data_IF_794944695061
#
_entry.id   IF_794944695061
#
_cell.length_a   1.000
_cell.length_b   1.000
_cell.length_c   1.000
_cell.angle_alpha   90.00
_cell.angle_beta   90.00
_cell.angle_gamma   90.00
#
_symmetry.space_group_name_H-M   'P 1'
#
loop_
_entity.id
_entity.type
_entity.pdbx_description
1 polymer ?
#
# COMPACT_ATOMS: atom_id res chain seq x y z
N UNK A 1 -5.93 -47.04 8.07
CA UNK A 1 -6.39 -45.98 8.17
C UNK A 1 -7.55 -45.78 8.58
N UNK A 2 -8.51 -46.71 8.50
CA UNK A 2 -9.78 -46.88 9.08
C UNK A 2 -10.04 -47.19 10.51
N UNK A 3 -8.52 -47.86 11.10
CA UNK A 3 -8.50 -48.48 12.52
C UNK A 3 -8.51 -46.92 13.59
N UNK A 4 -7.50 -46.26 13.10
CA UNK A 4 -6.96 -44.77 13.27
C UNK A 4 -8.28 -43.84 13.61
N UNK A 5 -8.94 -43.62 12.37
CA UNK A 5 -10.19 -43.10 12.35
C UNK A 5 -11.30 -43.62 13.66
N UNK A 6 -11.60 -45.20 13.37
CA UNK A 6 -12.58 -45.14 14.53
C UNK A 6 -11.84 -45.04 15.99
N UNK A 7 -10.56 -45.27 16.16
CA UNK A 7 -9.88 -44.81 17.40
C UNK A 7 -10.23 -43.30 18.08
N UNK A 8 -9.91 -42.61 17.08
CA UNK A 8 -10.74 -41.00 17.24
C UNK A 8 -11.96 -40.57 17.54
N UNK A 9 -12.56 -41.34 16.96
CA UNK A 9 -13.97 -41.20 17.01
C UNK A 9 -14.63 -41.44 18.55
N UNK A 10 -14.28 -42.69 18.80
CA UNK A 10 -14.63 -43.81 20.10
C UNK A 10 -13.58 -42.81 21.14
N UNK A 11 -12.57 -42.99 21.05
CA UNK A 11 -12.22 -42.15 22.54
C UNK A 11 -12.50 -40.62 22.76
N UNK A 12 -12.76 -39.79 21.61
CA UNK A 12 -12.53 -38.27 21.77
C UNK A 12 -14.17 -37.92 22.09
N UNK A 13 -14.96 -39.09 22.42
CA UNK A 13 -16.50 -39.13 22.96
C UNK A 13 -17.54 -37.88 21.87
N UNK A 14 -16.96 -37.92 20.48
CA UNK A 14 -17.88 -37.53 19.63
C UNK A 14 -19.62 -37.94 19.46
N UNK A 15 -20.06 -37.40 19.68
CA UNK A 15 -21.96 -37.85 20.04
C UNK A 15 -21.86 -38.53 18.28
N UNK A 16 -21.81 -39.80 18.15
CA UNK A 16 -22.54 -40.06 16.92
C UNK A 16 -23.72 -40.43 16.78
N UNK A 17 -25.08 -39.56 16.17
CA UNK A 17 -26.04 -40.22 16.38
C UNK A 17 -26.74 -41.78 16.19
N UNK A 18 -27.53 -41.55 16.89
CA UNK A 18 -27.95 -43.20 16.99
C UNK A 18 -27.85 -44.19 15.97
N UNK A 19 -28.29 -43.38 14.78
CA UNK A 19 -28.21 -44.22 13.85
C UNK A 19 -26.98 -44.63 12.84
N UNK A 20 -26.02 -44.14 13.31
CA UNK A 20 -24.46 -43.94 12.76
C UNK A 20 -23.65 -45.50 13.40
N UNK A 21 -23.56 -45.98 14.56
CA UNK A 21 -23.46 -47.20 15.24
C UNK A 21 -24.33 -48.64 14.16
N UNK A 22 -25.50 -47.98 14.51
CA UNK A 22 -26.28 -49.14 13.58
C UNK A 22 -25.74 -49.55 11.93
N UNK A 23 -25.15 -48.75 11.06
CA UNK A 23 -24.96 -48.52 10.22
C UNK A 23 -23.61 -49.41 9.79
N UNK A 24 -22.80 -48.87 11.36
CA UNK A 24 -21.44 -49.59 11.23
C UNK A 24 -21.49 -51.06 11.82
N UNK A 25 -22.16 -51.63 12.45
CA UNK A 25 -22.23 -52.59 12.23
C UNK A 25 -23.20 -54.06 11.71
N UNK A 26 -23.85 -53.37 10.89
CA UNK A 26 -25.11 -53.81 10.02
C UNK A 26 -24.32 -53.88 8.43
N UNK A 27 -23.52 -52.59 8.05
CA UNK A 27 -22.55 -52.88 6.92
C UNK A 27 -21.59 -51.81 6.56
N UNK A 28 -20.43 -52.34 7.81
CA UNK A 28 -19.37 -51.33 7.44
C UNK A 28 -18.57 -50.74 6.56
N UNK A 29 -18.71 -51.48 5.33
CA UNK A 29 -18.18 -50.88 4.35
C UNK A 29 -19.22 -49.42 3.69
N UNK A 30 -20.86 -49.98 3.94
CA UNK A 30 -21.43 -48.56 3.20
C UNK A 30 -21.32 -47.34 4.16
N UNK A 31 -21.04 -47.60 5.69
CA UNK A 31 -20.66 -46.43 6.41
C UNK A 31 -19.36 -45.96 6.08
N UNK A 32 -18.31 -46.51 6.00
CA UNK A 32 -17.09 -45.45 5.42
C UNK A 32 -16.95 -45.23 4.00
N UNK A 33 -17.41 -45.86 3.32
CA UNK A 33 -18.29 -45.12 1.85
C UNK A 33 -18.94 -43.87 2.08
N UNK A 34 -19.38 -43.53 3.18
CA UNK A 34 -20.56 -42.22 3.45
C UNK A 34 -19.69 -41.40 4.59
N UNK A 35 -18.66 -42.10 5.37
CA UNK A 35 -17.61 -41.01 5.84
C UNK A 35 -16.42 -40.36 4.89
N UNK A 36 -16.17 -41.19 4.08
CA UNK A 36 -15.13 -40.91 2.66
C UNK A 36 -15.79 -40.16 1.83
N UNK A 37 -17.20 -39.97 1.94
CA UNK A 37 -18.05 -38.72 0.91
C UNK A 37 -18.31 -37.58 1.50
N UNK A 38 -18.41 -37.74 2.75
CA UNK A 38 -18.61 -36.64 3.91
C UNK A 38 -17.51 -35.60 3.74
N UNK A 39 -16.40 -36.54 4.31
CA UNK A 39 -15.21 -35.68 4.46
C UNK A 39 -14.11 -35.43 3.28
N UNK A 40 -14.42 -36.29 2.14
CA UNK A 40 -13.41 -36.39 1.05
C UNK A 40 -14.28 -34.79 -0.06
N UNK A 41 -15.17 -35.13 0.08
CA UNK A 41 -15.94 -33.77 -1.19
C UNK A 41 -15.82 -32.46 -0.68
N UNK A 42 -15.94 -32.24 0.93
CA UNK A 42 -15.65 -30.76 1.37
C UNK A 42 -14.26 -30.28 0.96
N UNK A 43 -12.96 -31.21 1.27
CA UNK A 43 -11.39 -31.54 1.08
C UNK A 43 -11.09 -31.34 -0.68
N UNK A 44 -11.89 -31.84 -1.58
CA UNK A 44 -11.69 -31.69 -2.94
C UNK A 44 -12.22 -30.34 -3.51
N UNK A 45 -13.73 -29.77 -2.57
CA UNK A 45 -13.43 -28.56 -3.09
C UNK A 45 -13.26 -27.45 -2.85
N UNK A 46 -12.70 -27.36 -1.34
CA UNK A 46 -11.27 -26.86 -0.59
C UNK A 46 -10.40 -26.02 -1.54
N UNK A 47 -9.94 -27.86 -2.15
CA UNK A 47 -8.11 -27.64 -2.46
C UNK A 47 -8.81 -27.17 -4.26
N UNK A 48 -10.22 -27.59 -4.62
CA UNK A 48 -10.07 -26.52 -6.52
C UNK A 48 -10.64 -25.15 -5.73
N UNK A 49 -11.01 -24.84 -5.15
CA UNK A 49 -11.68 -22.87 -4.75
C UNK A 49 -10.31 -23.03 -4.34
N UNK A 50 -9.09 -23.67 -3.89
CA UNK A 50 -7.26 -22.82 -3.56
C UNK A 50 -6.78 -22.72 -4.85
N UNK A 51 -6.80 -23.55 -5.75
CA UNK A 51 -6.00 -23.61 -7.00
C UNK A 51 -6.56 -22.79 -7.85
N UNK A 52 -8.22 -22.09 -7.93
CA UNK A 52 -8.88 -21.46 -8.54
C UNK A 52 -8.53 -20.60 -8.35
N UNK A 53 -8.85 -19.66 -7.09
CA UNK A 53 -7.95 -18.93 -6.31
C UNK A 53 -6.34 -18.49 -6.82
N UNK A 54 -5.40 -19.40 -7.04
CA UNK A 54 -4.30 -19.22 -6.97
C UNK A 54 -3.90 -18.98 -8.68
N UNK A 55 -4.72 -20.12 -9.51
CA UNK A 55 -4.56 -19.42 -10.77
C UNK A 55 -5.35 -18.38 -11.19
N UNK A 56 -6.02 -17.95 -11.30
CA UNK A 56 -6.59 -16.87 -10.86
C UNK A 56 -5.94 -15.72 -10.47
N UNK A 57 -5.09 -15.79 -9.59
CA UNK A 57 -3.81 -14.93 -9.29
C UNK A 57 -3.25 -14.94 -9.96
N UNK A 58 -2.20 -15.73 -10.85
CA UNK A 58 -1.00 -16.03 -11.75
C UNK A 58 -1.94 -15.10 -12.94
N UNK A 59 -3.28 -15.46 -13.29
CA UNK A 59 -4.06 -14.83 -14.33
C UNK A 59 -3.92 -13.22 -14.42
N UNK A 60 -4.13 -12.55 -13.06
CA UNK A 60 -4.03 -11.03 -13.18
C UNK A 60 -2.91 -10.33 -13.43
N UNK A 61 -1.63 -11.54 -12.34
CA UNK A 61 -0.08 -10.80 -12.79
C UNK A 61 0.06 -10.44 -13.81
N UNK A 62 0.25 -11.93 -14.82
CA UNK A 62 -0.13 -11.94 -15.79
C UNK A 62 -0.88 -11.06 -17.15
N UNK A 63 -1.93 -10.65 -16.27
CA UNK A 63 -2.22 -9.60 -17.13
C UNK A 63 -2.29 -8.34 -17.29
N UNK A 64 -1.51 -8.14 -15.88
CA UNK A 64 -0.74 -6.89 -15.48
C UNK A 64 0.63 -6.55 -16.23
N UNK A 65 1.36 -7.78 -16.02
CA UNK A 65 2.65 -7.85 -16.80
C UNK A 65 2.55 -7.43 -18.16
N UNK A 66 1.21 -8.10 -18.87
CA UNK A 66 0.99 -7.34 -20.21
C UNK A 66 0.92 -6.06 -20.58
N UNK A 67 0.28 -5.31 -19.89
CA UNK A 67 -0.73 -4.36 -19.64
C UNK A 67 0.66 -3.44 -19.53
N UNK A 68 1.32 -3.86 -18.46
CA UNK A 68 2.38 -2.83 -18.09
C UNK A 68 3.72 -2.69 -19.38
N UNK A 69 4.30 -3.94 -20.32
CA UNK A 69 4.59 -4.01 -21.28
C UNK A 69 3.98 -3.11 -22.19
N UNK A 70 2.85 -3.27 -22.82
CA UNK A 70 1.91 -2.72 -23.34
C UNK A 70 1.97 -0.95 -23.18
N UNK A 71 1.86 -0.50 -22.31
CA UNK A 71 1.80 0.51 -21.69
C UNK A 71 3.34 1.34 -21.39
N UNK A 72 4.09 0.55 -21.72
CA UNK A 72 5.67 0.48 -22.04
C UNK A 72 6.05 0.73 -23.44
N UNK A 73 5.90 0.39 -24.48
CA UNK A 73 5.86 -0.09 -25.71
C UNK A 73 4.91 1.06 -26.24
N UNK A 74 3.88 1.79 -25.54
CA UNK A 74 3.40 3.00 -26.51
C UNK A 74 3.85 4.60 -26.33
N UNK A 75 5.08 4.36 -25.91
CA UNK A 75 6.17 5.54 -25.71
C UNK A 75 5.50 6.75 -24.79
N UNK A 76 5.04 6.21 -23.35
CA UNK A 76 4.89 6.97 -22.48
C UNK A 76 6.69 7.33 -21.98
N UNK A 77 7.10 8.34 -22.52
CA UNK A 77 8.15 8.95 -22.38
C UNK A 77 8.39 9.32 -20.61
N UNK A 78 8.73 8.68 -19.64
CA UNK A 78 9.48 9.29 -18.39
C UNK A 78 10.16 10.22 -19.33
N UNK A 79 9.88 11.60 -18.72
CA UNK A 79 10.93 12.58 -18.33
C UNK A 79 12.25 12.25 -18.13
N UNK A 80 13.05 11.37 -18.14
CA UNK A 80 14.30 10.40 -17.71
C UNK A 80 14.93 9.82 -18.40
N UNK A 81 16.13 10.37 -19.51
CA UNK A 81 16.57 9.66 -20.25
C UNK A 81 17.95 8.75 -18.82
N UNK A 82 17.87 7.39 -19.22
CA UNK A 82 18.82 6.49 -18.36
C UNK A 82 20.08 7.09 -18.37
N UNK A 83 20.76 7.75 -16.65
CA UNK A 83 21.68 8.01 -17.01
C UNK A 83 22.68 6.99 -17.30
N UNK A 84 23.95 6.61 -18.02
CA UNK A 84 25.10 5.62 -18.45
C UNK A 84 25.41 5.32 -17.47
N UNK A 85 25.04 3.52 -17.23
CA UNK A 85 24.98 2.68 -16.26
C UNK A 85 26.61 1.67 -16.15
N UNK A 86 27.90 2.43 -16.23
CA UNK A 86 28.83 1.64 -16.47
C UNK A 86 29.38 1.80 -15.08
N UNK A 87 28.70 1.95 -13.65
CA UNK A 87 29.06 2.11 -12.48
C UNK A 87 28.00 0.86 -11.61
N UNK A 88 28.62 -0.55 -11.07
CA UNK A 88 28.03 -1.44 -10.55
C UNK A 88 27.43 -0.76 -8.95
N UNK A 89 26.66 -0.07 -9.23
CA UNK A 89 26.33 0.48 -7.61
C UNK A 89 24.97 -0.30 -7.55
N UNK A 90 24.52 -0.96 -6.25
CA UNK A 90 23.35 -0.95 -5.71
C UNK A 90 22.40 -0.08 -6.06
N UNK A 91 20.95 -0.53 -6.63
CA UNK A 91 20.34 1.05 -6.89
C UNK A 91 19.62 1.17 -5.48
N UNK A 92 20.11 2.86 -4.77
CA UNK A 92 19.71 3.74 -3.67
C UNK A 92 18.17 3.79 -3.74
N UNK A 93 17.58 3.12 -2.81
CA UNK A 93 15.66 3.03 -2.53
C UNK A 93 15.34 3.67 -1.24
N UNK A 94 14.83 5.03 -1.31
CA UNK A 94 14.71 5.77 -0.19
C UNK A 94 13.60 5.79 -0.11
N UNK A 95 12.65 5.53 1.25
CA UNK A 95 11.48 5.17 1.80
C UNK A 95 11.17 6.30 2.77
N UNK A 96 10.05 6.95 2.45
CA UNK A 96 10.06 8.15 3.22
C UNK A 96 8.39 8.07 4.03
N UNK A 97 7.91 7.52 4.87
CA UNK A 97 7.04 7.57 5.46
C UNK A 97 6.46 8.47 6.74
N UNK A 98 5.09 8.99 6.85
CA UNK A 98 4.35 8.96 7.88
C UNK A 98 3.33 9.99 7.90
N UNK A 99 2.88 10.85 8.76
CA UNK A 99 1.32 11.24 8.63
C UNK A 99 1.56 12.28 7.54
N UNK A 100 0.15 12.91 7.72
CA UNK A 100 -0.43 13.84 6.46
C UNK A 100 0.72 15.10 7.30
N UNK A 101 0.99 16.17 6.45
CA UNK A 101 1.79 17.19 7.03
C UNK A 101 2.91 17.47 8.06
N UNK A 102 3.64 16.03 7.79
CA UNK A 102 4.82 15.92 8.93
C UNK A 102 6.05 16.73 8.31
N UNK A 103 5.92 17.16 6.83
CA UNK A 103 7.07 17.27 6.07
C UNK A 103 7.82 17.01 4.87
N UNK A 104 7.48 15.40 5.32
CA UNK A 104 7.85 14.27 4.55
C UNK A 104 8.04 14.28 2.71
N UNK A 105 7.34 14.99 2.00
CA UNK A 105 6.89 15.20 0.75
C UNK A 105 8.11 16.33 0.40
N UNK A 106 8.64 17.39 1.11
CA UNK A 106 9.11 18.45 1.45
C UNK A 106 10.66 17.79 1.40
N UNK A 107 10.81 16.75 2.56
CA UNK A 107 12.10 16.04 2.65
C UNK A 107 12.75 15.17 1.49
N UNK A 108 11.38 14.37 1.03
CA UNK A 108 11.85 13.30 0.29
C UNK A 108 12.06 14.05 -1.02
N UNK A 109 11.72 15.08 -1.47
CA UNK A 109 11.88 16.10 -2.80
C UNK A 109 13.16 16.51 -2.76
N UNK A 110 13.74 17.09 -1.37
CA UNK A 110 15.08 17.36 -1.29
C UNK A 110 16.05 16.58 -0.91
N UNK A 111 15.75 15.21 -0.76
CA UNK A 111 16.68 14.15 -0.67
C UNK A 111 16.54 13.53 -2.63
N UNK A 112 15.81 13.73 -2.87
CA UNK A 112 15.90 13.07 -4.52
C UNK A 112 16.70 14.39 -5.05
N UNK A 113 16.85 15.43 -5.01
CA UNK A 113 17.45 16.22 -5.72
C UNK A 113 19.03 16.04 -5.55
N UNK A 114 19.64 15.80 -3.90
CA UNK A 114 20.60 15.88 -3.57
C UNK A 114 21.08 14.69 -3.75
N UNK A 115 20.53 13.65 -3.89
CA UNK A 115 21.00 12.30 -4.47
C UNK A 115 21.02 11.78 -6.24
N UNK A 116 20.19 12.73 -6.65
CA UNK A 116 19.91 12.76 -8.23
C UNK A 116 19.00 11.35 -8.55
N UNK A 117 18.00 11.31 -7.97
CA UNK A 117 17.31 9.90 -7.89
C UNK A 117 15.90 11.06 -8.07
N UNK A 118 14.93 9.98 -9.33
CA UNK A 118 13.75 10.30 -9.30
C UNK A 118 13.20 10.50 -8.09
N UNK A 119 11.43 10.99 -8.00
CA UNK A 119 11.15 10.95 -6.85
C UNK A 119 9.46 10.91 -7.41
N UNK A 120 8.88 10.20 -6.27
CA UNK A 120 7.22 9.52 -6.66
C UNK A 120 6.83 9.94 -4.91
N UNK A 121 6.04 11.31 -5.00
CA UNK A 121 4.82 11.66 -4.13
C UNK A 121 3.82 10.25 -4.42
N UNK A 122 3.40 9.47 -4.07
CA UNK A 122 2.54 8.07 -3.85
C UNK A 122 0.72 9.20 -3.50
N UNK A 123 0.96 9.84 -2.73
CA UNK A 123 0.12 10.34 -2.49
C UNK A 123 -0.92 11.27 -3.75
N UNK A 124 0.02 11.76 -4.67
CA UNK A 124 -0.31 12.14 -5.53
C UNK A 124 -1.46 11.32 -6.49
N UNK A 125 -1.05 10.25 -6.71
CA UNK A 125 -1.78 8.67 -7.00
C UNK A 125 -3.26 8.43 -6.59
N UNK A 126 -3.40 8.52 -5.21
CA UNK A 126 -4.18 8.40 -4.51
C UNK A 126 -5.58 10.05 -4.66
N UNK A 127 -4.71 10.63 -4.47
CA UNK A 127 -5.09 12.14 -5.08
C UNK A 127 -6.23 12.34 -6.65
N UNK A 128 -5.33 11.96 -7.36
CA UNK A 128 -5.98 11.65 -8.75
C UNK A 128 -6.85 11.09 -8.80
N UNK A 129 -6.98 9.35 -8.40
CA UNK A 129 -8.15 8.28 -8.09
C UNK A 129 -8.91 9.09 -7.52
N UNK A 130 -9.05 10.16 -6.09
CA UNK A 130 -9.88 10.75 -5.41
C UNK A 130 -10.32 11.49 -6.34
N UNK A 131 -10.39 12.65 -6.93
CA UNK A 131 -10.45 13.69 -7.59
C UNK A 131 -11.26 12.81 -9.32
N UNK A 132 -10.45 12.07 -9.99
CA UNK A 132 -11.50 11.37 -10.79
C UNK A 132 -12.65 10.61 -10.71
N UNK A 133 -13.05 10.08 -9.40
CA UNK A 133 -14.25 9.81 -8.78
C UNK A 133 -15.31 10.95 -8.75
N UNK A 134 -14.98 12.24 -7.95
CA UNK A 134 -15.44 13.28 -8.06
C UNK A 134 -16.24 13.79 -9.64
N UNK A 135 -15.01 13.91 -10.55
CA UNK A 135 -15.50 14.54 -11.67
C UNK A 135 -16.27 13.34 -12.61
N UNK A 136 -16.26 12.23 -11.96
CA UNK A 136 -17.91 11.21 -12.89
C UNK A 136 -18.39 11.29 -12.23
N UNK A 137 -18.74 12.37 -11.42
CA UNK A 137 -20.03 12.44 -10.59
C UNK A 137 -20.36 10.98 -9.70
N UNK A 138 -18.89 10.33 -9.16
CA UNK A 138 -19.38 8.73 -8.37
C UNK A 138 -19.10 9.24 -6.41
N UNK A 139 -19.43 8.70 -6.09
CA UNK A 139 -19.55 8.73 -4.35
C UNK A 139 -18.25 7.78 -4.01
N UNK A 140 -16.92 8.98 -3.14
CA UNK A 140 -16.03 8.52 -2.34
C UNK A 140 -15.86 7.08 -1.63
N UNK A 141 -17.37 6.50 -1.63
CA UNK A 141 -17.95 5.08 -0.30
C UNK A 141 -18.32 4.28 -1.58
N UNK A 142 -17.90 4.31 -2.54
CA UNK A 142 -18.07 3.34 -4.00
C UNK A 142 -16.68 3.19 -4.50
N UNK A 143 -16.33 1.67 -3.57
CA UNK A 143 -15.00 0.86 -3.74
C UNK A 143 -14.42 0.71 -5.28
N UNK A 144 -15.95 -0.06 -5.94
CA UNK A 144 -16.34 -0.26 -7.06
C UNK A 144 -15.63 0.94 -8.13
N UNK A 145 -16.27 1.97 -8.08
CA UNK A 145 -16.06 2.97 -9.03
C UNK A 145 -14.53 3.76 -8.63
N UNK A 146 -14.14 3.84 -7.55
CA UNK A 146 -12.90 4.27 -7.09
C UNK A 146 -11.50 2.93 -7.76
N UNK A 147 -11.94 1.91 -8.19
CA UNK A 147 -11.21 1.05 -8.55
C UNK A 147 -10.96 1.15 -10.02
N UNK A 148 -12.13 1.09 -10.02
CA UNK A 148 -12.39 1.71 -11.81
C UNK A 148 -11.77 2.54 -12.24
N UNK A 149 -11.77 3.79 -11.50
CA UNK A 149 -10.99 5.13 -11.95
C UNK A 149 -9.51 4.64 -12.04
N UNK A 150 -9.00 4.09 -10.76
CA UNK A 150 -7.87 3.96 -10.56
C UNK A 150 -6.88 3.14 -11.57
N UNK A 151 -7.44 2.20 -12.32
CA UNK A 151 -7.46 1.01 -13.30
C UNK A 151 -6.92 1.72 -14.40
N UNK A 152 -7.87 2.95 -14.81
CA UNK A 152 -7.58 3.73 -15.93
C UNK A 152 -6.46 5.09 -15.72
N UNK A 153 -6.07 5.52 -14.16
CA UNK A 153 -5.38 6.29 -13.78
C UNK A 153 -3.86 6.29 -15.18
N UNK A 154 -3.67 7.31 -15.71
CA UNK A 154 -2.65 7.94 -16.20
C UNK A 154 -1.76 9.27 -16.44
N UNK A 155 -0.78 8.93 -16.81
CA UNK A 155 0.31 10.37 -16.30
C UNK A 155 -0.48 12.01 -16.70
N UNK A 156 -1.80 11.97 -17.57
CA UNK A 156 -2.24 13.32 -18.08
C UNK A 156 -3.05 13.39 -16.70
N UNK A 157 -3.81 12.70 -16.17
CA UNK A 157 -4.19 12.92 -14.39
C UNK A 157 -3.24 13.56 -13.56
N UNK A 158 -1.90 13.35 -13.15
CA UNK A 158 -1.05 14.08 -12.39
C UNK A 158 -0.88 15.47 -13.18
N UNK A 159 -0.96 16.40 -13.76
CA UNK A 159 -0.65 17.49 -14.82
C UNK A 159 -1.50 18.40 -13.31
N UNK A 160 -3.03 18.64 -13.12
CA UNK A 160 -3.22 19.58 -12.60
C UNK A 160 -2.71 19.68 -10.94
N UNK A 161 -1.53 20.20 -10.62
CA UNK A 161 -0.74 20.21 -9.36
C UNK A 161 -1.67 20.95 -8.36
N UNK A 162 -2.35 21.74 -8.68
CA UNK A 162 -2.91 22.95 -7.60
C UNK A 162 -4.28 22.31 -6.92
N UNK A 163 -5.50 21.10 -8.13
CA UNK A 163 -6.41 20.91 -7.52
C UNK A 163 -5.79 19.46 -6.64
N UNK A 164 -5.10 18.17 -7.35
CA UNK A 164 -4.05 17.41 -6.70
C UNK A 164 -3.73 18.07 -5.34
N UNK A 165 -3.20 19.67 -5.21
CA UNK A 165 -3.06 19.66 -3.63
C UNK A 165 -4.09 20.46 -2.48
N UNK A 166 -5.27 20.23 -3.01
CA UNK A 166 -5.90 20.85 -2.37
C UNK A 166 -6.30 19.98 -1.14
N UNK A 167 -7.61 20.80 -0.29
CA UNK A 167 -7.80 20.02 0.89
C UNK A 167 -9.39 18.74 0.73
N UNK A 168 -9.78 19.03 -0.37
CA UNK A 168 -10.62 17.90 -0.97
C UNK A 168 -9.81 16.72 -1.91
N UNK A 169 -9.16 16.55 -2.68
CA UNK A 169 -8.37 16.08 -2.74
C UNK A 169 -7.70 14.63 -1.90
N UNK A 170 -7.04 15.85 -0.92
CA UNK A 170 -6.92 15.44 0.25
C UNK A 170 -7.20 14.33 0.78
N UNK A 171 -8.78 14.75 1.32
CA UNK A 171 -9.62 14.16 1.96
C UNK A 171 -9.90 12.96 0.95
N UNK A 172 -10.31 13.21 -0.42
CA UNK A 172 -10.93 12.07 -1.30
C UNK A 172 -9.97 11.10 -1.11
N UNK A 173 -8.60 11.65 -1.13
CA UNK A 173 -7.30 10.53 -1.32
C UNK A 173 -7.34 9.08 0.42
N UNK A 174 -7.55 10.09 1.37
CA UNK A 174 -7.67 9.21 2.42
C UNK A 174 -8.62 8.25 2.40
N UNK A 175 -9.98 8.90 1.92
CA UNK A 175 -10.90 7.61 1.71
C UNK A 175 -10.59 6.82 1.32
N UNK A 176 -10.25 6.75 -0.38
CA UNK A 176 -10.50 5.73 -1.19
C UNK A 176 -9.03 4.93 -0.92
N UNK A 177 -8.06 5.46 -0.17
CA UNK A 177 -6.75 4.52 0.53
C UNK A 177 -6.90 3.27 0.85
N UNK A 178 -8.00 2.93 1.57
CA UNK A 178 -8.83 2.30 1.89
C UNK A 178 -9.07 0.69 1.75
N UNK A 179 -9.35 0.96 0.36
CA UNK A 179 -9.93 0.07 -0.78
C UNK A 179 -8.98 -0.35 -1.21
N UNK A 180 -9.09 -2.08 -0.92
CA UNK A 180 -8.07 -3.30 -1.48
C UNK A 180 -7.60 -2.99 -3.14
N UNK A 181 -8.41 -2.95 -3.88
CA UNK A 181 -8.64 -2.87 -5.99
C UNK A 181 -8.04 -1.44 -5.66
N UNK A 182 -8.52 -0.33 -5.63
CA UNK A 182 -7.36 1.33 -5.28
C UNK A 182 -5.77 0.60 -5.15
N UNK A 183 -5.83 0.04 -4.14
CA UNK A 183 -4.65 -0.44 -3.61
C UNK A 183 -3.86 -1.18 -5.01
N UNK A 184 -4.12 -2.55 -5.06
CA UNK A 184 -3.70 -3.14 -5.87
C UNK A 184 -3.58 -2.68 -7.54
N UNK A 185 -4.27 -1.49 -7.83
CA UNK A 185 -4.42 -1.34 -9.15
C UNK A 185 -3.16 -0.07 -9.23
N UNK A 186 -2.51 0.24 -8.33
CA UNK A 186 -1.69 1.36 -7.83
C UNK A 186 -0.16 0.83 -7.86
N UNK A 187 -0.69 -0.51 -6.97
CA UNK A 187 0.97 -1.07 -6.67
C UNK A 187 1.93 -1.35 -7.45
N UNK A 188 1.08 -2.10 -8.90
CA UNK A 188 2.37 -2.50 -10.14
C UNK A 188 3.33 -0.99 -10.74
N UNK A 189 2.72 -0.20 -10.53
CA UNK A 189 3.25 1.41 -10.96
C UNK A 189 4.28 1.62 -9.58
N UNK A 190 3.86 1.27 -8.59
CA UNK A 190 4.68 2.10 -7.56
C UNK A 190 5.99 1.09 -7.64
N UNK A 191 5.40 -0.38 -7.47
CA UNK A 191 7.03 -0.84 -6.87
C UNK A 191 7.83 -0.76 -8.33
N UNK A 192 7.40 -0.35 -9.95
CA UNK A 192 8.01 -0.74 -11.30
C UNK A 192 8.71 0.82 -11.02
N UNK A 193 8.45 1.63 -10.22
CA UNK A 193 8.90 3.16 -9.87
C UNK A 193 10.30 3.00 -8.90
N UNK A 194 9.86 2.26 -7.73
CA UNK A 194 11.10 1.78 -6.97
C UNK A 194 12.38 1.21 -7.47
N UNK A 195 12.23 0.16 -8.18
CA UNK A 195 12.80 -0.56 -8.84
C UNK A 195 13.21 -0.54 -10.29
N UNK A 196 13.54 1.35 -10.65
CA UNK A 196 14.37 1.48 -11.65
C UNK A 196 15.63 1.44 -11.49
N UNK A 197 16.55 1.80 -12.70
CA UNK A 197 17.84 1.86 -12.82
C UNK A 197 18.37 2.65 -11.88
N UNK A 198 19.26 2.60 -10.99
CA UNK A 198 20.02 4.20 -9.77
C UNK A 198 19.13 3.92 -8.64
N UNK A 199 17.54 3.61 -8.51
CA UNK A 199 16.89 3.74 -7.63
C UNK A 199 16.39 4.93 -7.25
N UNK A 200 15.30 5.29 -6.09
CA UNK A 200 14.19 6.12 -6.29
C UNK A 200 13.97 6.71 -4.59
N UNK A 201 13.17 8.09 -4.34
CA UNK A 201 12.80 8.21 -3.92
C UNK A 201 11.39 8.25 -3.75
N UNK A 202 10.62 8.08 -2.94
CA UNK A 202 9.46 7.52 -2.69
C UNK A 202 8.82 8.12 -1.33
N UNK A 203 7.65 9.05 -1.13
CA UNK A 203 7.07 9.11 -0.71
C UNK A 203 5.68 8.72 0.13
N UNK A 204 5.14 8.62 1.06
CA UNK A 204 3.72 7.87 0.91
C UNK A 204 3.35 7.26 2.46
N UNK A 205 3.28 6.43 3.10
CA UNK A 205 2.28 5.75 4.47
C UNK A 205 2.80 4.50 4.55
N UNK A 206 3.02 3.72 3.78
CA UNK A 206 3.60 2.34 3.38
C UNK A 206 4.46 1.73 2.41
N UNK A 207 5.39 2.79 2.18
CA UNK A 207 6.69 2.69 1.40
C UNK A 207 7.56 1.82 1.71
N UNK A 208 7.97 2.41 3.07
CA UNK A 208 9.11 0.83 3.32
C UNK A 208 8.56 -0.23 4.59
N UNK A 209 6.96 -0.47 4.44
CA UNK A 209 6.00 -1.94 5.19
C UNK A 209 5.92 -2.81 3.58
N UNK A 210 5.39 -2.19 2.32
CA UNK A 210 4.53 -3.13 1.62
C UNK A 210 5.15 -2.14 -0.50
N UNK A 211 5.59 -1.02 -0.41
CA UNK A 211 5.92 -0.67 -1.48
C UNK A 211 7.49 -1.07 -1.86
N UNK A 212 8.16 -0.93 -0.45
CA UNK A 212 9.81 -1.11 -1.48
C UNK A 212 10.08 -1.83 -0.16
N UNK A 213 9.68 -2.90 0.86
CA UNK A 213 10.26 -3.44 2.06
C UNK A 213 11.52 -3.59 2.19
N UNK A 214 12.32 -3.76 0.73
CA UNK A 214 13.58 -3.72 0.54
C UNK A 214 14.45 -2.46 0.84
N UNK A 215 13.76 -1.52 0.69
CA UNK A 215 14.88 0.04 0.92
C UNK A 215 15.71 -0.04 1.46
N UNK A 216 16.97 0.39 0.74
CA UNK A 216 18.12 0.81 2.01
C UNK A 216 17.78 1.86 2.77
N UNK A 217 17.05 3.17 2.30
CA UNK A 217 17.04 3.72 3.69
C UNK A 217 15.23 4.09 4.00
N UNK A 218 14.94 4.06 5.24
CA UNK A 218 13.89 3.80 5.37
C UNK A 218 13.17 5.01 6.29
N UNK A 219 12.67 6.21 6.38
CA UNK A 219 12.36 7.24 7.06
C UNK A 219 11.05 7.35 7.84
N UNK A 220 10.51 7.26 8.90
CA UNK A 220 9.30 7.50 9.11
C UNK A 220 9.22 8.76 9.84
N UNK A 221 8.56 10.00 9.27
CA UNK A 221 8.38 11.31 9.82
C UNK A 221 7.45 11.92 10.20
N UNK A 222 7.77 12.48 11.32
CA UNK A 222 6.00 12.44 12.48
C UNK A 222 6.43 13.88 12.65
N UNK A 223 5.62 14.86 13.43
CA UNK A 223 5.28 15.67 13.77
C UNK A 223 3.78 15.68 15.06
N UNK A 224 3.66 16.24 15.84
CA UNK A 224 2.36 16.35 16.63
C UNK A 224 1.21 17.04 15.97
N UNK A 225 0.16 16.45 16.25
CA UNK A 225 -1.21 16.73 15.25
C UNK A 225 -0.95 18.38 15.15
N UNK A 226 -0.98 19.24 16.25
CA UNK A 226 -1.12 20.96 16.08
C UNK A 226 -0.17 21.23 15.48
N UNK A 227 1.09 21.16 15.49
CA UNK A 227 2.19 21.52 14.60
C UNK A 227 1.71 21.10 12.72
N UNK A 228 1.63 19.75 13.00
CA UNK A 228 1.01 19.82 11.59
C UNK A 228 -0.29 20.11 10.98
N UNK A 229 -1.19 20.50 11.58
CA UNK A 229 -2.14 21.21 11.88
C UNK A 229 -2.22 22.92 11.27
N UNK A 230 -0.88 23.63 11.79
CA UNK A 230 -0.12 24.49 11.75
C UNK A 230 0.70 24.82 10.83
N UNK A 231 1.03 23.44 10.39
CA UNK A 231 1.64 23.97 9.00
C UNK A 231 0.89 23.43 7.64
N UNK A 232 -0.04 23.37 7.78
CA UNK A 232 -1.00 22.89 6.74
C UNK A 232 -1.92 24.17 6.83
N UNK A 233 -2.16 24.57 7.65
CA UNK A 233 -3.51 25.88 8.13
C UNK A 233 -2.61 27.28 7.25
N UNK A 234 -1.27 27.12 7.88
CA UNK A 234 -1.00 28.36 7.06
C UNK A 234 -0.55 28.10 5.37
N UNK A 235 -0.38 27.17 5.10
CA UNK A 235 -0.08 26.73 3.76
C UNK A 235 -1.38 27.14 2.72
N UNK A 236 -2.82 26.90 3.95
CA UNK A 236 -4.04 26.86 3.02
C UNK A 236 -4.38 28.01 2.78
N UNK A 237 -4.05 29.07 4.38
CA UNK A 237 -4.21 30.07 4.49
C UNK A 237 -3.61 31.36 3.52
N UNK A 238 -2.02 31.00 2.92
CA UNK A 238 -1.66 31.32 1.94
C UNK A 238 -2.02 31.35 0.77
N UNK A 239 -2.60 30.30 0.58
CA UNK A 239 -3.37 30.29 -0.97
C UNK A 239 -5.17 30.58 -1.28
N UNK A 240 -4.75 31.92 0.29
CA UNK A 240 -6.43 32.20 0.10
C UNK A 240 -7.54 31.86 0.85
N UNK A 241 -7.31 30.19 1.27
CA UNK A 241 -8.85 29.65 1.72
C UNK A 241 -8.67 29.98 3.16
N UNK A 242 -9.64 30.41 3.69
CA UNK A 242 -10.55 30.86 4.99
C UNK A 242 -10.75 29.56 6.10
N UNK A 243 -10.04 29.07 6.54
CA UNK A 243 -10.12 27.68 7.07
C UNK A 243 -9.64 27.74 8.77
N UNK A 244 -10.62 28.04 9.87
CA UNK A 244 -10.22 27.89 10.88
C UNK A 244 -9.38 26.61 11.48
N UNK A 245 -8.82 27.26 12.22
CA UNK A 245 -7.66 26.31 13.11
C UNK A 245 -7.65 25.32 13.79
N UNK A 246 -8.79 25.30 14.45
CA UNK A 246 -9.21 23.67 14.71
C UNK A 246 -10.30 22.88 14.14
N UNK A 247 -11.02 23.15 12.96
CA UNK A 247 -11.31 22.62 12.13
C UNK A 247 -10.36 21.83 11.15
N UNK A 248 -8.78 22.84 11.14
CA UNK A 248 -7.65 21.51 10.52
C UNK A 248 -7.24 21.20 11.64
N UNK A 249 -7.14 21.04 12.50
CA UNK A 249 -6.28 20.26 13.50
C UNK A 249 -7.55 18.52 13.59
N UNK A 250 -8.98 19.12 13.99
CA UNK A 250 -9.68 18.12 13.76
C UNK A 250 -9.74 17.38 12.52
N UNK A 251 -9.35 17.47 11.37
CA UNK A 251 -9.20 17.12 10.21
C UNK A 251 -8.08 16.17 9.84
N UNK A 252 -6.69 16.70 10.51
CA UNK A 252 -5.66 15.88 11.16
C UNK A 252 -5.13 14.87 11.53
N UNK A 253 -6.19 15.00 13.09
CA UNK A 253 -6.84 14.04 13.96
C UNK A 253 -7.47 12.77 13.03
N UNK A 254 -8.49 12.76 12.79
CA UNK A 254 -9.32 12.45 11.61
C UNK A 254 -8.67 11.32 10.47
N UNK A 255 -7.67 11.84 10.26
CA UNK A 255 -7.02 11.27 8.93
C UNK A 255 -6.04 10.46 9.62
N UNK A 256 -5.46 11.03 10.78
CA UNK A 256 -4.36 9.81 11.13
C UNK A 256 -4.91 8.90 11.67
N UNK A 257 -6.24 8.75 12.67
CA UNK A 257 -6.81 7.62 12.65
C UNK A 257 -7.53 6.49 11.62
N UNK A 258 -7.72 7.65 10.67
CA UNK A 258 -8.35 6.73 9.26
C UNK A 258 -6.71 5.76 8.97
N UNK A 259 -5.84 6.70 8.24
CA UNK A 259 -4.79 6.59 8.03
C UNK A 259 -4.09 4.84 8.85
N UNK A 260 -4.22 5.56 10.30
CA UNK A 260 -3.61 4.21 10.98
C UNK A 260 -4.42 2.83 11.24
N UNK A 261 -5.67 3.18 11.57
CA UNK A 261 -6.50 2.16 11.43
C UNK A 261 -7.31 1.31 10.28
N UNK A 262 -6.52 1.30 9.18
CA UNK A 262 -6.98 0.61 7.24
C UNK A 262 -6.67 -0.62 8.02
N UNK A 263 -7.58 -1.69 7.41
CA UNK A 263 -7.23 -3.17 7.45
C UNK A 263 -6.49 -3.40 6.15
N UNK A 264 -6.27 -2.87 5.00
CA UNK A 264 -5.34 -3.47 4.46
C UNK A 264 -4.00 -1.42 4.61
N UNK A 265 -2.79 -2.21 4.89
CA UNK A 265 -2.06 -1.44 4.63
C UNK A 265 -1.91 -0.14 5.67
N UNK A 266 -2.20 -0.24 6.91
CA UNK A 266 -1.95 0.61 7.94
C UNK A 266 -0.44 1.33 7.54
N UNK A 267 -1.05 3.20 8.13
CA UNK A 267 0.20 3.64 8.21
C UNK A 267 0.74 3.19 9.57
N UNK A 268 2.01 2.30 9.68
CA UNK A 268 2.90 1.91 10.51
C UNK A 268 4.25 2.17 10.13
N UNK A 269 4.99 2.00 11.60
CA UNK A 269 6.34 2.51 10.80
C UNK A 269 7.13 1.20 10.96
N UNK A 270 8.09 1.13 9.68
CA UNK A 270 8.43 0.14 9.21
C UNK A 270 9.67 -0.63 10.46
N UNK A 271 9.68 -1.91 11.15
CA UNK A 271 10.60 -2.26 11.93
C UNK A 271 12.07 -1.93 11.83
N UNK A 272 12.89 -1.41 10.52
CA UNK A 272 13.74 -1.38 10.27
C UNK A 272 14.02 0.47 9.91
N UNK A 273 12.96 0.95 10.15
CA UNK A 273 12.93 2.49 9.68
C UNK A 273 13.13 3.58 10.65
N UNK A 274 13.99 4.52 10.92
CA UNK A 274 14.47 5.18 11.75
C UNK A 274 13.38 6.43 11.65
N UNK A 275 12.57 6.80 13.12
CA UNK A 275 11.62 7.92 13.23
C UNK A 275 12.23 8.74 13.12
N UNK A 276 12.20 10.35 12.55
CA UNK A 276 12.31 11.32 12.91
C UNK A 276 10.90 12.62 12.92
N UNK A 277 11.23 12.96 14.67
CA UNK A 277 10.19 13.29 14.75
C UNK A 277 10.96 15.14 14.93
N UNK A 278 9.86 16.06 13.83
CA UNK A 278 10.21 17.23 13.42
C UNK A 278 9.03 18.30 14.20
N UNK A 279 8.99 17.77 15.22
CA UNK A 279 8.00 19.18 16.03
C UNK A 279 8.80 20.28 16.42
N UNK A 280 10.11 20.28 16.42
CA UNK A 280 10.74 21.51 17.19
C UNK A 280 11.56 21.81 16.17
N UNK A 281 12.03 21.38 15.07
CA UNK A 281 12.78 21.39 14.00
C UNK A 281 12.28 22.39 12.56
N UNK A 282 13.09 23.12 12.41
CA UNK A 282 12.42 23.51 11.05
C UNK A 282 13.05 22.99 9.60
N UNK A 283 12.66 23.77 9.07
CA UNK A 283 13.20 22.39 7.53
C UNK A 283 14.59 22.55 7.35
N UNK A 284 15.15 23.14 7.39
CA UNK A 284 16.68 22.77 7.12
C UNK A 284 17.57 22.11 8.39
N UNK A 285 17.30 21.80 9.47
CA UNK A 285 17.05 20.70 10.44
C UNK A 285 16.79 19.05 9.99
N UNK A 286 15.34 20.03 9.61
CA UNK A 286 14.66 18.20 9.35
C UNK A 286 15.34 17.56 8.14
N UNK A 287 15.95 18.55 7.48
CA UNK A 287 16.32 17.82 6.18
C UNK A 287 17.77 17.43 6.15
N UNK A 288 18.67 18.12 7.55
CA UNK A 288 20.02 17.62 7.84
C UNK A 288 20.20 16.06 8.53
N UNK A 289 18.62 15.93 9.55
CA UNK A 289 18.65 15.25 9.92
C UNK A 289 18.19 13.96 9.32
N UNK A 290 17.67 13.75 8.17
CA UNK A 290 17.13 12.96 7.32
C UNK A 290 17.97 12.77 6.19
N UNK A 291 18.95 13.44 5.79
CA UNK A 291 20.29 13.24 5.37
C UNK A 291 20.89 12.31 5.69
N UNK A 292 21.66 12.76 7.20
CA UNK A 292 22.33 11.55 7.91
C UNK A 292 21.78 10.16 8.22
N UNK A 293 20.19 10.03 8.25
CA UNK A 293 19.88 8.81 8.19
C UNK A 293 20.33 8.08 7.05
N UNK A 294 19.78 8.84 5.82
CA UNK A 294 19.85 8.17 4.31
C UNK A 294 22.10 7.84 4.16
N UNK A 295 23.03 8.75 4.72
CA UNK A 295 24.22 8.48 4.49
C UNK A 295 24.50 7.27 5.83
N UNK A 296 24.25 6.88 6.71
CA UNK A 296 24.53 6.07 7.38
C UNK A 296 23.77 5.01 6.98
N UNK A 297 22.45 4.88 6.39
CA UNK A 297 22.31 3.61 5.73
C UNK A 297 22.89 3.44 4.34
N UNK A 298 23.35 4.14 3.49
CA UNK A 298 24.08 3.88 1.83
C UNK A 298 25.39 3.31 2.76
N UNK A 299 26.11 4.03 3.98
CA UNK A 299 27.58 3.65 4.64
C UNK A 299 27.01 1.92 5.12
N UNK A 300 26.30 1.36 5.74
CA UNK A 300 25.58 0.31 5.87
C UNK A 300 25.62 -1.12 5.11
N UNK A 301 25.24 -0.22 3.58
CA UNK A 301 25.28 -0.78 2.38
C UNK A 301 26.15 -0.73 1.47
N UNK A 302 27.09 -0.57 1.73
CA UNK A 302 28.39 0.00 0.76
C UNK A 302 27.96 0.72 -0.33
N UNK A 303 27.26 1.30 -0.13
CA UNK A 303 26.81 2.28 -1.41
C UNK A 303 27.53 3.81 -1.49
#
# INVERSE_FOLDING_TARGET
MGWVIHSVLVEKRIPLRRGSDVLLATNPTLFWLLVAVLIGAPLLVLGAVLVLTLAGRRSEDARIDRRLSLALDKGVRTPYEPADMSDNTYPLIIAVDGPAASGKGTIAARLAATYGLPHLDTGLLYRAVGVGVLDAGGSLDDAATAETVALKLDASHLTDTDRLTSGEAGEAASRIAGYPGVRAALLAFQKAFAAQAGGAVLDGRDIGTVIAPEAQAKLFITATPEVRATRRWKQLTARGQDIAFEAMLADIIKRDERDAGRGAAPMVQAEDAVLLDTTDMDIEAAFDAARRIVEAARAKHGL
#
